data_IF_014220998556
#
_entry.id   IF_014220998556
#
_cell.length_a   1.000
_cell.length_b   1.000
_cell.length_c   1.000
_cell.angle_alpha   90.00
_cell.angle_beta   90.00
_cell.angle_gamma   90.00
#
_symmetry.space_group_name_H-M   'P 1'
#
loop_
_entity.id
_entity.type
_entity.pdbx_description
1 polymer ?
#
# COMPACT_ATOMS: atom_id res chain seq x y z
N UNK A 1 4.25 36.11 -36.90
CA UNK A 1 3.48 36.53 -36.06
C UNK A 1 3.00 35.21 -35.23
N UNK A 2 3.59 34.71 -34.46
CA UNK A 2 3.62 33.36 -33.80
C UNK A 2 3.11 33.50 -31.93
N UNK A 3 1.99 33.22 -31.61
CA UNK A 3 1.83 33.15 -30.15
C UNK A 3 2.24 31.77 -29.12
N UNK A 4 3.27 32.10 -28.69
CA UNK A 4 4.01 30.98 -28.03
C UNK A 4 2.59 30.88 -26.86
N UNK A 5 2.33 30.06 -26.60
CA UNK A 5 1.43 29.51 -25.98
C UNK A 5 2.39 29.16 -24.74
N UNK A 6 2.08 30.07 -23.58
CA UNK A 6 2.20 29.87 -22.14
C UNK A 6 1.85 28.11 -21.31
N UNK A 7 2.52 27.68 -21.37
CA UNK A 7 2.23 25.91 -20.27
C UNK A 7 1.77 26.44 -19.14
N UNK A 8 0.50 26.38 -18.75
CA UNK A 8 -0.19 26.32 -17.69
C UNK A 8 0.57 25.71 -16.49
N UNK A 9 1.70 26.30 -15.58
CA UNK A 9 2.02 25.83 -14.75
C UNK A 9 1.31 25.64 -13.80
N UNK A 10 1.12 24.06 -13.26
CA UNK A 10 -0.12 23.78 -12.35
C UNK A 10 1.03 23.85 -10.71
N UNK A 11 1.03 24.95 -10.06
CA UNK A 11 1.03 24.82 -9.10
C UNK A 11 0.30 24.55 -7.55
N UNK A 12 0.30 23.39 -7.95
CA UNK A 12 -0.60 22.84 -6.79
C UNK A 12 -0.07 23.67 -5.61
N UNK A 13 -1.16 24.30 -4.75
CA UNK A 13 -0.75 24.89 -3.10
C UNK A 13 -0.46 24.08 -2.25
N UNK A 14 0.80 24.46 -2.02
CA UNK A 14 1.86 23.68 -1.19
C UNK A 14 1.33 22.98 0.09
N UNK A 15 0.63 23.87 0.83
CA UNK A 15 -0.22 23.32 1.96
C UNK A 15 -0.90 22.60 1.89
N UNK A 16 -1.28 21.78 0.98
CA UNK A 16 -2.75 21.10 1.18
C UNK A 16 -2.30 19.21 0.92
N UNK A 17 -0.49 18.96 1.11
CA UNK A 17 -0.18 17.60 0.85
C UNK A 17 1.12 17.35 1.96
N UNK A 18 0.43 16.39 2.24
CA UNK A 18 1.41 15.50 3.64
C UNK A 18 1.36 14.26 3.49
N UNK A 19 2.41 13.59 3.69
CA UNK A 19 2.57 12.70 3.36
C UNK A 19 1.60 11.07 3.70
N UNK A 20 1.31 11.61 5.08
CA UNK A 20 0.37 10.91 6.07
C UNK A 20 -0.73 11.80 6.45
N UNK A 21 -1.71 11.38 6.43
CA UNK A 21 -2.38 12.03 7.55
C UNK A 21 -3.49 10.60 9.05
N UNK A 22 -3.42 11.56 9.93
CA UNK A 22 -3.99 10.46 11.04
C UNK A 22 -5.33 11.32 11.38
N UNK A 23 -6.87 10.60 11.62
CA UNK A 23 -7.95 11.30 11.51
C UNK A 23 -8.12 10.69 13.05
N UNK A 24 -7.48 10.03 13.76
CA UNK A 24 -7.87 9.45 15.13
C UNK A 24 -8.44 10.60 16.35
N UNK A 25 -7.98 11.82 15.76
CA UNK A 25 -8.36 12.53 16.83
C UNK A 25 -9.90 12.57 16.75
N UNK A 26 -10.37 13.02 15.90
CA UNK A 26 -11.82 13.07 15.36
C UNK A 26 -13.04 11.41 16.22
N UNK A 27 -12.06 10.84 15.54
CA UNK A 27 -12.93 9.84 16.19
C UNK A 27 -12.87 9.44 18.03
N UNK A 28 -11.79 9.88 18.28
CA UNK A 28 -11.32 9.59 19.54
C UNK A 28 -12.82 10.95 20.73
N UNK A 29 -13.03 12.11 19.92
CA UNK A 29 -14.21 12.84 20.60
C UNK A 29 -15.26 12.36 20.52
N UNK A 30 -15.50 10.83 20.45
CA UNK A 30 -16.94 10.12 20.88
C UNK A 30 -16.66 9.25 22.33
N UNK A 31 -15.39 8.66 22.40
CA UNK A 31 -15.33 8.21 23.73
C UNK A 31 -14.69 9.18 24.99
N UNK A 32 -13.83 10.36 24.61
CA UNK A 32 -13.14 11.52 25.47
C UNK A 32 -14.22 12.62 25.71
N UNK A 33 -15.31 13.10 25.05
CA UNK A 33 -16.32 13.89 24.88
C UNK A 33 -15.31 15.62 24.90
N UNK A 34 -14.02 15.43 24.46
CA UNK A 34 -13.16 16.63 24.54
C UNK A 34 -13.56 17.24 23.05
N UNK A 35 -12.55 18.25 22.50
CA UNK A 35 -12.52 19.31 21.63
C UNK A 35 -11.35 18.37 20.64
N UNK A 36 -11.60 18.05 19.20
CA UNK A 36 -10.97 17.45 18.36
C UNK A 36 -9.65 17.96 18.51
N UNK A 37 -10.03 19.22 18.54
CA UNK A 37 -8.07 19.85 18.17
C UNK A 37 -7.08 19.62 20.03
N UNK A 38 -8.23 20.00 20.71
CA UNK A 38 -7.07 19.51 21.77
C UNK A 38 -6.59 18.45 22.05
N UNK A 39 -7.40 16.84 21.33
CA UNK A 39 -6.62 15.72 21.59
C UNK A 39 -5.68 16.16 20.18
N UNK A 40 -5.54 16.12 19.60
CA UNK A 40 -4.85 16.29 18.31
C UNK A 40 -2.91 17.51 18.58
N UNK A 41 -3.47 18.24 19.22
CA UNK A 41 -2.46 18.92 20.00
C UNK A 41 -1.53 18.20 21.17
N UNK A 42 -2.42 17.94 22.23
CA UNK A 42 -1.74 16.43 22.83
C UNK A 42 -1.09 15.05 21.97
N UNK A 43 -1.61 14.95 21.31
CA UNK A 43 -0.62 13.46 20.00
C UNK A 43 0.35 14.42 19.61
N UNK A 44 0.56 15.51 18.81
CA UNK A 44 1.88 16.53 18.30
C UNK A 44 2.40 16.58 19.13
N UNK A 45 1.89 16.84 20.61
CA UNK A 45 2.94 17.13 22.03
C UNK A 45 3.95 15.48 22.29
N UNK A 46 3.22 14.73 21.82
CA UNK A 46 3.78 13.25 22.34
C UNK A 46 5.28 12.54 20.69
N UNK A 47 4.44 13.09 19.64
CA UNK A 47 4.76 12.16 18.63
C UNK A 47 6.21 13.46 18.18
N UNK A 48 6.13 14.69 18.12
CA UNK A 48 7.02 15.12 18.00
C UNK A 48 8.02 15.61 18.76
N UNK A 49 8.21 14.72 19.83
CA UNK A 49 9.40 14.72 20.61
C UNK A 49 10.33 13.41 19.64
N UNK A 50 9.97 12.80 18.56
CA UNK A 50 9.92 12.31 17.44
C UNK A 50 11.30 12.88 16.65
N UNK A 51 12.64 12.69 16.51
CA UNK A 51 13.13 13.49 14.52
C UNK A 51 12.98 12.76 13.36
N UNK A 52 11.84 11.70 13.13
CA UNK A 52 11.56 11.19 12.35
C UNK A 52 9.84 11.59 11.33
N UNK A 53 9.68 12.49 12.29
CA UNK A 53 7.90 12.79 11.95
C UNK A 53 7.95 14.52 12.53
N UNK A 54 7.85 15.02 11.02
CA UNK A 54 7.29 16.80 10.96
C UNK A 54 5.81 17.07 10.95
N UNK A 55 5.24 16.85 12.38
CA UNK A 55 3.96 16.80 12.68
C UNK A 55 3.15 18.23 12.15
N UNK A 56 1.83 18.42 11.88
CA UNK A 56 1.03 19.63 11.61
C UNK A 56 0.06 19.49 11.76
N UNK A 57 -0.65 20.31 12.93
CA UNK A 57 -2.32 20.01 13.25
C UNK A 57 -3.13 20.74 12.27
N UNK A 58 -4.29 20.35 11.34
CA UNK A 58 -5.29 21.02 10.98
C UNK A 58 -6.69 21.08 11.20
N UNK A 59 -7.25 21.97 11.30
CA UNK A 59 -8.48 22.16 11.75
C UNK A 59 -9.57 21.63 10.48
N UNK A 60 -10.42 20.80 11.37
CA UNK A 60 -10.64 20.64 12.51
C UNK A 60 -10.21 19.56 14.10
N UNK A 61 -9.30 18.84 13.41
CA UNK A 61 -8.66 18.00 14.47
C UNK A 61 -7.30 17.00 13.25
N UNK A 62 -7.00 17.57 12.29
CA UNK A 62 -6.71 16.31 11.70
C UNK A 62 -5.09 16.63 11.92
N UNK A 63 -4.46 15.29 11.91
CA UNK A 63 -3.01 15.26 12.32
C UNK A 63 -2.26 15.26 10.72
N UNK A 64 -1.58 15.85 10.17
CA UNK A 64 -0.65 15.67 9.07
C UNK A 64 1.03 15.35 9.76
N UNK A 65 1.04 14.49 9.18
CA UNK A 65 2.85 13.59 9.18
C UNK A 65 3.22 13.69 7.71
N UNK A 66 4.58 14.50 7.95
CA UNK A 66 5.65 14.41 6.87
C UNK A 66 6.98 13.87 7.82
N UNK A 67 7.46 12.63 7.00
CA UNK A 67 8.49 12.42 7.24
C UNK A 67 9.85 13.24 7.09
N UNK A 68 10.90 13.03 8.06
CA UNK A 68 12.29 13.92 8.30
C UNK A 68 12.60 13.67 6.98
N UNK A 69 13.53 14.35 5.69
CA UNK A 69 13.64 14.14 4.62
C UNK A 69 15.41 13.26 5.13
N UNK A 70 15.76 13.67 6.29
CA UNK A 70 17.34 12.94 6.41
C UNK A 70 16.81 11.20 7.05
N UNK A 71 15.60 11.05 7.69
CA UNK A 71 15.21 9.59 8.09
C UNK A 71 15.06 8.72 6.94
N UNK A 72 13.81 9.78 5.77
CA UNK A 72 14.13 8.76 4.29
C UNK A 72 15.15 8.63 3.47
N UNK A 73 16.09 9.64 3.72
CA UNK A 73 17.43 9.55 2.79
C UNK A 73 18.41 8.35 3.98
N UNK A 74 18.24 8.15 5.32
CA UNK A 74 18.41 6.84 5.78
C UNK A 74 17.95 5.70 5.48
N UNK A 75 16.76 5.89 5.65
CA UNK A 75 15.70 4.75 5.15
C UNK A 75 15.77 3.76 3.68
N UNK A 76 16.52 4.67 2.59
CA UNK A 76 16.24 4.26 1.94
C UNK A 76 17.69 4.04 1.48
N UNK A 77 18.72 4.60 2.19
CA UNK A 77 20.08 3.61 1.67
C UNK A 77 20.29 2.65 2.33
N UNK A 78 19.67 2.18 3.65
CA UNK A 78 19.46 1.03 4.21
C UNK A 78 18.83 0.03 3.66
N UNK A 79 17.38 0.25 3.22
CA UNK A 79 17.06 -0.33 2.18
C UNK A 79 17.31 -1.53 1.13
N UNK A 80 18.34 0.03 0.33
CA UNK A 80 19.19 -0.60 -0.78
C UNK A 80 19.95 -1.35 -0.31
N UNK A 81 20.51 -1.89 0.50
CA UNK A 81 21.21 -2.94 0.68
C UNK A 81 20.39 -4.32 1.30
N UNK A 82 19.14 -4.03 1.44
CA UNK A 82 18.65 -5.77 1.03
C UNK A 82 18.54 -6.79 0.18
N UNK A 83 18.55 -7.72 0.28
CA UNK A 83 18.46 -8.73 -0.88
C UNK A 83 17.29 -8.25 -1.76
N UNK A 84 16.37 -8.11 -0.80
CA UNK A 84 14.53 -7.75 -1.66
C UNK A 84 14.28 -6.88 -1.23
N UNK A 85 14.51 -4.97 -1.43
CA UNK A 85 13.93 -4.02 -1.04
C UNK A 85 13.12 -3.75 -0.60
N UNK A 86 12.53 -3.53 0.22
CA UNK A 86 11.05 -2.94 0.56
C UNK A 86 10.05 -4.04 0.80
N UNK A 87 10.11 -5.64 0.99
CA UNK A 87 9.90 -6.53 1.09
C UNK A 87 10.46 -7.48 2.46
N UNK A 88 9.55 -7.16 3.76
CA UNK A 88 9.91 -7.83 4.91
C UNK A 88 9.10 -9.65 4.71
N UNK A 89 10.58 -9.99 5.04
CA UNK A 89 9.93 -11.85 4.89
C UNK A 89 9.15 -11.83 5.99
N UNK A 90 7.99 -12.78 6.03
CA UNK A 90 7.20 -13.09 7.48
C UNK A 90 7.93 -14.63 8.36
N UNK A 91 8.15 -14.02 9.38
CA UNK A 91 8.69 -15.03 10.27
C UNK A 91 7.83 -16.33 10.75
N UNK A 92 6.41 -16.03 10.25
CA UNK A 92 5.49 -17.74 9.86
C UNK A 92 4.15 -17.65 8.43
N UNK A 93 5.12 -18.38 7.62
CA UNK A 93 5.08 -18.41 6.49
C UNK A 93 3.49 -19.39 6.33
N UNK A 94 2.61 -18.78 5.81
CA UNK A 94 0.92 -19.15 6.00
C UNK A 94 1.15 -19.79 4.22
N UNK A 95 0.59 -20.97 4.16
CA UNK A 95 0.05 -21.76 2.83
C UNK A 95 -0.61 -20.98 2.25
N UNK A 96 -1.05 -20.38 1.69
CA UNK A 96 -1.68 -19.87 0.80
C UNK A 96 -2.44 -20.63 -0.78
N UNK A 97 -3.94 -20.66 -0.94
CA UNK A 97 -4.35 -21.43 -1.78
C UNK A 97 -5.05 -20.50 -2.67
N UNK A 98 -4.59 -20.32 -3.94
CA UNK A 98 -5.32 -19.26 -4.91
C UNK A 98 -5.85 -20.09 -5.52
N UNK A 99 -6.85 -19.88 -6.10
CA UNK A 99 -8.03 -20.64 -7.38
C UNK A 99 -8.13 -19.64 -8.42
N UNK A 100 -6.94 -19.47 -9.24
CA UNK A 100 -7.58 -18.91 -10.33
C UNK A 100 -8.25 -19.92 -11.34
N UNK A 101 -9.39 -19.89 -11.63
CA UNK A 101 -10.57 -20.49 -12.27
C UNK A 101 -9.42 -20.97 -13.70
N UNK A 102 -9.98 -22.32 -13.76
CA UNK A 102 -9.41 -22.76 -15.13
C UNK A 102 -9.70 -22.04 -16.03
N UNK A 103 -9.19 -22.71 -17.38
CA UNK A 103 -10.11 -21.59 -18.91
C UNK A 103 -11.27 -22.52 -19.09
N UNK A 104 -12.10 -21.47 -19.06
CA UNK A 104 -13.29 -21.95 -19.15
C UNK A 104 -14.05 -21.93 -20.79
N UNK A 105 -14.91 -22.81 -21.00
CA UNK A 105 -15.10 -23.07 -22.11
C UNK A 105 -16.48 -21.47 -22.86
N UNK A 106 -15.61 -21.01 -22.45
CA UNK A 106 -16.42 -19.51 -23.16
C UNK A 106 -15.70 -19.35 -24.73
N UNK A 107 -16.57 -18.43 -25.57
CA UNK A 107 -17.18 -18.96 -27.34
C UNK A 107 -15.89 -17.91 -28.14
N UNK A 108 -15.07 -16.99 -26.65
CA UNK A 108 -13.99 -16.27 -27.71
C UNK A 108 -12.68 -16.67 -26.97
N UNK A 109 -11.97 -17.01 -27.80
CA UNK A 109 -10.49 -17.43 -27.55
C UNK A 109 -9.67 -15.94 -27.48
N UNK A 110 -10.25 -14.99 -27.66
CA UNK A 110 -9.30 -13.65 -26.43
C UNK A 110 -9.53 -13.80 -25.44
N UNK A 111 -10.81 -14.04 -24.83
CA UNK A 111 -10.90 -13.79 -23.23
C UNK A 111 -10.48 -14.90 -22.20
N UNK A 112 -10.45 -16.18 -22.78
CA UNK A 112 -9.72 -17.33 -22.22
C UNK A 112 -8.15 -16.81 -21.74
N UNK A 113 -7.17 -15.87 -22.18
CA UNK A 113 -6.06 -15.74 -22.09
C UNK A 113 -5.79 -14.86 -21.05
N UNK A 114 -6.81 -13.55 -20.78
CA UNK A 114 -6.90 -12.16 -20.24
C UNK A 114 -7.23 -13.03 -18.83
N UNK A 115 -8.15 -14.25 -18.57
CA UNK A 115 -8.94 -14.50 -17.40
C UNK A 115 -8.00 -14.61 -16.49
N UNK A 116 -6.49 -15.80 -16.49
CA UNK A 116 -5.47 -15.60 -15.36
C UNK A 116 -4.71 -15.00 -15.07
N UNK A 117 -4.75 -13.99 -15.75
CA UNK A 117 -3.19 -12.49 -15.55
C UNK A 117 -4.16 -12.08 -14.05
N UNK A 118 -5.25 -11.63 -13.60
CA UNK A 118 -4.61 -11.03 -12.18
C UNK A 118 -4.72 -12.82 -11.28
N UNK A 119 -5.10 -13.55 -11.50
CA UNK A 119 -4.34 -14.62 -10.25
C UNK A 119 -3.47 -14.90 -10.21
N UNK A 120 -2.60 -14.80 -11.75
CA UNK A 120 -0.78 -14.91 -11.42
C UNK A 120 -0.43 -13.90 -11.18
N UNK A 121 -0.73 -12.76 -11.38
CA UNK A 121 -0.43 -11.45 -10.64
C UNK A 121 -0.10 -11.19 -8.95
N UNK A 122 -1.27 -11.63 -8.72
CA UNK A 122 -1.76 -11.79 -7.21
C UNK A 122 -0.52 -13.21 -6.64
N UNK A 123 -0.16 -14.06 -7.61
CA UNK A 123 0.89 -15.07 -7.12
C UNK A 123 2.29 -14.28 -6.86
N UNK A 124 2.50 -13.73 -8.26
CA UNK A 124 4.02 -13.03 -7.97
C UNK A 124 4.33 -11.84 -6.89
N UNK A 125 3.22 -11.37 -6.31
CA UNK A 125 3.03 -10.43 -5.03
C UNK A 125 3.07 -10.66 -4.10
N UNK A 126 2.82 -12.20 -3.96
CA UNK A 126 2.60 -13.25 -2.49
C UNK A 126 3.81 -13.81 -2.29
N UNK A 127 4.48 -14.26 -3.52
CA UNK A 127 5.52 -15.30 -3.60
C UNK A 127 6.50 -14.61 -2.83
N UNK A 128 7.29 -13.56 -2.97
CA UNK A 128 8.56 -12.87 -2.00
C UNK A 128 8.35 -13.03 -0.40
N UNK A 129 7.10 -13.13 -0.36
CA UNK A 129 6.76 -12.07 1.53
C UNK A 129 6.21 -13.49 1.79
N UNK A 130 5.75 -14.59 0.89
CA UNK A 130 4.75 -15.61 2.11
C UNK A 130 6.06 -17.08 1.83
N UNK A 131 7.13 -17.21 0.86
CA UNK A 131 7.64 -18.35 0.68
C UNK A 131 6.69 -19.55 0.04
N UNK A 132 5.86 -18.85 -0.96
CA UNK A 132 4.66 -19.71 -1.02
C UNK A 132 5.34 -20.96 -2.08
N UNK A 133 5.15 -21.87 -1.64
CA UNK A 133 5.37 -23.11 -3.01
C UNK A 133 3.98 -23.56 -3.15
N UNK A 134 4.73 -22.51 -4.78
CA UNK A 134 3.72 -22.51 -6.02
C UNK A 134 3.55 -23.66 -6.56
N UNK A 135 2.84 -24.87 -6.49
CA UNK A 135 2.83 -25.93 -7.36
C UNK A 135 1.93 -25.60 -8.32
N UNK A 136 2.44 -25.64 -10.02
CA UNK A 136 1.55 -25.00 -10.57
C UNK A 136 0.31 -26.09 -10.71
N UNK A 137 -0.88 -25.68 -10.35
CA UNK A 137 -2.22 -26.43 -10.64
C UNK A 137 -2.23 -27.11 -11.80
N UNK A 138 -1.90 -27.51 -12.86
CA UNK A 138 -1.61 -27.98 -14.01
C UNK A 138 -1.26 -29.38 -13.56
N UNK A 139 -1.26 -29.98 -12.61
CA UNK A 139 -0.85 -31.62 -11.87
C UNK A 139 -2.22 -31.80 -11.39
N UNK A 140 -3.36 -30.75 -10.71
CA UNK A 140 -4.39 -31.71 -10.18
C UNK A 140 -5.69 -31.73 -11.07
N UNK A 141 -5.76 -31.04 -12.03
CA UNK A 141 -6.57 -31.88 -13.40
C UNK A 141 -6.89 -32.66 -13.41
N UNK A 142 -5.84 -33.77 -13.48
CA UNK A 142 -5.50 -35.14 -14.13
C UNK A 142 -6.18 -35.70 -13.18
N UNK A 143 -5.99 -35.51 -11.58
CA UNK A 143 -6.51 -36.70 -10.60
C UNK A 143 -8.06 -36.24 -10.39
N UNK A 144 -8.56 -35.19 -11.15
CA UNK A 144 -10.09 -35.47 -10.76
C UNK A 144 -11.25 -36.15 -11.86
N UNK A 145 -9.97 -36.40 -13.20
CA UNK A 145 -10.85 -36.75 -14.15
C UNK A 145 -11.15 -38.35 -14.24
N UNK A 146 -9.90 -39.07 -13.46
CA UNK A 146 -9.59 -40.64 -13.07
C UNK A 146 -10.43 -41.13 -11.71
N UNK A 147 -11.10 -40.56 -11.75
CA UNK A 147 -12.06 -41.11 -10.52
C UNK A 147 -13.99 -40.86 -10.89
N UNK A 148 -14.26 -40.72 -12.31
CA UNK A 148 -15.21 -41.13 -13.20
C UNK A 148 -15.39 -41.83 -13.85
#
# INVERSE_FOLDING_TARGET
MGTKKRMARWSFPKLAFCQFQCNGALAAVKRRKRNPLDIAQQVEARVGENDIFIVAILKPGFINLNLADDFLAHYCSQMLKLDQPGFEQTTDPLTIVIDCRGPQTLPNPCMWALYPIPGAAVTYLIDPILRCSTKPMIAIGKAVYQIG
#
